data_IF_709329943449
#
_entry.id   IF_709329943449
#
_cell.length_a   1.000
_cell.length_b   1.000
_cell.length_c   1.000
_cell.angle_alpha   90.00
_cell.angle_beta   90.00
_cell.angle_gamma   90.00
#
_symmetry.space_group_name_H-M   'P 1'
#
loop_
_entity.id
_entity.type
_entity.pdbx_description
1 polymer ?
#
# COMPACT_ATOMS: atom_id res chain seq x y z
N UNK A 1 22.98 -11.26 -2.51
CA UNK A 1 23.01 -11.43 -4.32
C UNK A 1 22.93 -10.07 -4.56
N UNK A 2 23.98 -10.23 -5.73
CA UNK A 2 24.13 -9.08 -6.44
C UNK A 2 23.30 -9.78 -7.84
N UNK A 3 23.14 -8.62 -8.64
CA UNK A 3 22.56 -8.88 -9.86
C UNK A 3 22.98 -9.78 -10.78
N UNK A 4 24.57 -9.55 -11.28
CA UNK A 4 25.65 -10.48 -11.50
C UNK A 4 25.26 -12.20 -11.34
N UNK A 5 25.10 -12.15 -10.16
CA UNK A 5 24.65 -13.59 -9.63
C UNK A 5 23.45 -14.23 -9.91
N UNK A 6 22.61 -13.34 -10.62
CA UNK A 6 20.53 -13.90 -10.61
C UNK A 6 20.75 -13.62 -11.75
N UNK A 7 21.42 -12.79 -12.79
CA UNK A 7 21.18 -13.00 -14.79
C UNK A 7 21.14 -14.23 -15.49
N UNK A 8 21.98 -15.34 -14.90
CA UNK A 8 22.34 -16.42 -15.35
C UNK A 8 21.45 -17.30 -15.71
N UNK A 9 20.57 -17.33 -13.99
CA UNK A 9 19.32 -17.82 -13.50
C UNK A 9 18.23 -17.55 -14.33
N UNK A 10 17.95 -16.06 -14.42
CA UNK A 10 16.95 -15.26 -15.20
C UNK A 10 16.85 -16.09 -16.30
N UNK A 11 17.97 -15.92 -17.22
CA UNK A 11 18.64 -16.06 -18.70
C UNK A 11 17.66 -17.62 -18.80
N UNK A 12 17.35 -18.38 -18.14
CA UNK A 12 17.21 -19.71 -18.01
C UNK A 12 15.53 -20.12 -17.92
N UNK A 13 15.04 -19.10 -17.78
CA UNK A 13 13.86 -19.12 -17.86
C UNK A 13 13.21 -19.16 -18.79
N UNK A 14 11.89 -19.61 -19.18
CA UNK A 14 10.82 -19.15 -20.12
C UNK A 14 10.66 -18.23 -20.52
N UNK A 15 9.75 -17.56 -21.99
CA UNK A 15 9.62 -16.11 -21.91
C UNK A 15 8.38 -15.89 -21.06
N UNK A 16 7.67 -16.88 -20.63
CA UNK A 16 6.50 -16.69 -19.56
C UNK A 16 6.84 -16.58 -18.46
N UNK A 17 7.80 -16.93 -18.03
CA UNK A 17 8.85 -17.09 -16.77
C UNK A 17 9.41 -15.69 -16.47
N UNK A 18 10.08 -15.24 -17.49
CA UNK A 18 10.65 -14.18 -17.76
C UNK A 18 9.72 -12.66 -17.15
N UNK A 19 8.19 -13.01 -18.36
CA UNK A 19 7.17 -11.99 -17.84
C UNK A 19 6.85 -11.41 -16.46
N UNK A 20 6.35 -12.69 -15.70
CA UNK A 20 6.02 -13.60 -14.06
C UNK A 20 7.49 -12.54 -13.45
N UNK A 21 8.73 -12.66 -13.27
CA UNK A 21 9.82 -12.23 -13.09
C UNK A 21 9.80 -10.53 -13.04
N UNK A 22 9.25 -10.38 -13.96
CA UNK A 22 9.26 -8.66 -13.93
C UNK A 22 8.40 -8.10 -13.68
N UNK A 23 7.23 -8.95 -13.99
CA UNK A 23 5.91 -8.60 -12.73
C UNK A 23 5.85 -8.83 -11.43
N UNK A 24 6.57 -9.62 -10.49
CA UNK A 24 6.78 -9.95 -9.31
C UNK A 24 7.89 -8.50 -9.19
N UNK A 25 8.75 -8.36 -9.56
CA UNK A 25 9.90 -7.49 -9.29
C UNK A 25 9.27 -6.09 -9.13
N UNK A 26 8.08 -5.87 -10.36
CA UNK A 26 7.74 -4.22 -10.36
C UNK A 26 6.33 -4.17 -9.04
N UNK A 27 5.81 -5.18 -8.84
CA UNK A 27 5.20 -5.41 -7.52
C UNK A 27 5.92 -5.00 -5.96
N UNK A 28 6.78 -5.69 -5.95
CA UNK A 28 7.86 -5.68 -5.07
C UNK A 28 8.55 -4.08 -4.93
N UNK A 29 8.29 -3.32 -6.15
CA UNK A 29 9.16 -1.98 -6.20
C UNK A 29 8.24 -1.44 -5.46
N UNK A 30 6.43 -1.54 -5.96
CA UNK A 30 5.67 -0.84 -5.50
C UNK A 30 5.30 -1.30 -4.15
N UNK A 31 5.33 -2.07 -3.48
CA UNK A 31 5.37 -2.58 -1.96
C UNK A 31 5.91 -1.94 -1.17
N UNK A 32 7.23 -1.37 -2.01
CA UNK A 32 8.56 -0.74 -0.75
C UNK A 32 8.39 0.49 -1.40
N UNK A 33 7.87 1.16 -2.51
CA UNK A 33 7.12 2.36 -2.36
C UNK A 33 6.18 3.05 -1.59
N UNK A 34 5.25 2.04 -1.53
CA UNK A 34 4.40 1.90 -0.21
C UNK A 34 4.79 2.25 1.28
N UNK A 35 5.86 1.47 1.48
CA UNK A 35 6.47 1.87 2.93
C UNK A 35 8.09 2.84 2.61
N UNK A 36 8.05 3.77 2.01
CA UNK A 36 8.71 5.05 1.57
C UNK A 36 7.70 6.12 0.86
N UNK A 37 6.88 6.45 1.17
CA UNK A 37 6.24 8.10 0.75
C UNK A 37 7.47 8.79 0.45
N UNK A 38 8.40 9.04 -0.36
CA UNK A 38 9.41 10.12 -0.41
C UNK A 38 8.41 11.55 -0.87
N UNK A 39 7.82 12.11 0.32
CA UNK A 39 7.59 13.12 0.32
C UNK A 39 8.67 14.08 -0.03
N UNK A 40 8.70 13.99 -1.54
CA UNK A 40 9.43 15.65 -2.51
C UNK A 40 9.47 16.89 -2.03
N UNK A 41 10.65 17.58 -1.33
CA UNK A 41 10.71 18.73 -0.89
C UNK A 41 10.16 19.46 -1.54
N UNK A 42 9.02 20.59 -1.45
CA UNK A 42 8.03 21.72 -1.88
C UNK A 42 7.18 20.81 -2.82
N UNK A 43 6.80 19.74 -2.95
CA UNK A 43 5.48 18.91 -2.85
C UNK A 43 4.69 19.33 -1.92
N UNK A 44 2.82 19.88 -2.83
CA UNK A 44 1.86 19.26 -2.39
C UNK A 44 0.96 18.08 -2.27
N UNK A 45 1.14 17.15 -1.54
CA UNK A 45 0.30 15.74 -1.75
C UNK A 45 -0.89 16.18 -1.31
N UNK A 46 -2.13 15.53 -2.36
CA UNK A 46 -3.29 15.57 -1.51
C UNK A 46 -3.40 14.36 -0.88
N UNK A 47 -3.74 14.79 0.18
CA UNK A 47 -4.05 13.60 1.33
C UNK A 47 -5.11 13.03 1.12
N UNK A 48 -5.61 12.20 0.65
CA UNK A 48 -6.70 10.78 0.96
C UNK A 48 -6.93 10.97 1.85
N UNK A 49 -6.29 11.09 3.12
CA UNK A 49 -7.46 11.01 4.53
C UNK A 49 -8.83 11.77 4.22
N UNK A 50 -10.04 11.44 4.50
CA UNK A 50 -10.71 12.54 4.01
C UNK A 50 -11.07 13.51 5.26
N UNK A 51 -10.36 14.40 4.66
CA UNK A 51 -10.37 15.65 5.91
C UNK A 51 -11.94 16.62 5.60
N UNK A 52 -12.62 16.08 4.65
CA UNK A 52 -14.08 16.38 4.51
C UNK A 52 -15.16 14.96 5.34
N UNK A 53 -14.84 13.85 5.11
CA UNK A 53 -15.57 12.87 6.10
C UNK A 53 -15.95 12.86 7.41
N UNK A 54 -16.30 14.34 7.47
CA UNK A 54 -16.91 14.79 9.06
C UNK A 54 -17.94 13.09 9.30
N UNK A 55 -18.93 12.69 8.13
CA UNK A 55 -19.74 12.29 8.21
C UNK A 55 -19.17 10.48 8.59
N UNK A 56 -17.69 10.21 8.29
CA UNK A 56 -17.56 8.42 8.85
C UNK A 56 -17.13 8.81 10.47
N UNK A 57 -16.30 9.95 10.34
CA UNK A 57 -16.28 10.13 12.07
C UNK A 57 -17.16 10.05 12.94
N UNK A 58 -18.31 10.97 12.46
CA UNK A 58 -19.74 11.31 13.14
C UNK A 58 -19.93 9.93 13.32
N UNK A 59 -19.98 8.97 12.33
CA UNK A 59 -21.11 7.75 12.56
C UNK A 59 -20.35 6.69 13.02
N UNK A 60 -19.05 6.75 13.11
CA UNK A 60 -18.32 5.48 14.38
C UNK A 60 -17.99 5.87 15.27
N UNK A 61 -18.58 7.31 15.68
CA UNK A 61 -18.49 7.56 16.68
C UNK A 61 -19.90 7.45 17.67
N UNK A 62 -20.83 7.82 16.80
CA UNK A 62 -22.36 7.83 17.14
C UNK A 62 -22.67 6.05 17.62
N UNK A 63 -22.09 5.19 16.33
CA UNK A 63 -22.14 3.91 16.56
C UNK A 63 -21.34 3.05 17.85
N UNK A 64 -20.37 3.57 18.20
CA UNK A 64 -19.93 3.45 19.31
C UNK A 64 -20.55 3.55 20.56
N UNK A 65 -20.94 5.05 20.66
CA UNK A 65 -22.01 5.25 21.76
C UNK A 65 -23.20 4.24 21.99
N UNK A 66 -24.09 4.37 20.67
CA UNK A 66 -24.79 3.14 20.70
C UNK A 66 -24.70 2.08 21.54
N UNK A 67 -23.59 1.27 20.82
CA UNK A 67 -22.76 -0.03 21.49
C UNK A 67 -22.49 0.08 23.03
N UNK A 68 -21.97 1.14 23.32
CA UNK A 68 -21.54 1.36 25.00
C UNK A 68 -22.62 1.25 25.50
N UNK A 69 -23.69 2.35 25.07
CA UNK A 69 -25.20 2.46 25.71
C UNK A 69 -26.02 1.25 26.10
N UNK A 70 -25.71 0.29 24.84
CA UNK A 70 -26.57 -0.77 25.03
C UNK A 70 -26.39 -1.80 25.78
N UNK A 71 -24.80 -1.87 26.12
CA UNK A 71 -23.64 -2.88 27.08
C UNK A 71 -24.22 -2.27 28.79
N UNK A 72 -24.83 -1.00 28.56
CA UNK A 72 -25.10 -0.48 30.42
C UNK A 72 -26.52 -0.78 30.36
N UNK A 73 -27.53 -1.45 29.94
CA UNK A 73 -28.37 -2.37 30.34
C UNK A 73 -28.88 -3.42 30.59
#
# INVERSE_FOLDING_TARGET
MTLTEILPSLRKLSDQEKIKAIQFLAAELAKGAENLAFLEDGKTYEVWSPYDALSAEKTLTDMLQQHLQKEMF
#
